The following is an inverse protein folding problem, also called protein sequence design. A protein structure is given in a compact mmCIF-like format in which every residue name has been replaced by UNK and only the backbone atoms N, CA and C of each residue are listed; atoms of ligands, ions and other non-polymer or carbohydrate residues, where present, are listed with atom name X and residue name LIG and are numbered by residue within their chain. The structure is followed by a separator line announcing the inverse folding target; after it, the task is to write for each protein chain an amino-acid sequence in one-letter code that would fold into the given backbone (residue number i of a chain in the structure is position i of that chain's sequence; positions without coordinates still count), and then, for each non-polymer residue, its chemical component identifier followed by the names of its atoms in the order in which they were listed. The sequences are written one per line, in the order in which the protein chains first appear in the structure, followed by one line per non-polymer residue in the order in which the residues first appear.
data_IF_618464886507
#
_entry.id   IF_618464886507
#
_cell.length_a   1.000
_cell.length_b   1.000
_cell.length_c   1.000
_cell.angle_alpha   90.00
_cell.angle_beta   90.00
_cell.angle_gamma   90.00
#
_symmetry.space_group_name_H-M   'P 1'
#
loop_
_entity.id
_entity.type
_entity.pdbx_description
1 polymer ?
#
# COMPACT_ATOMS: atom_id res chain seq x y z
N UNK A 1 11.42 -10.52 -21.00
CA UNK A 1 11.42 -10.68 -19.31
C UNK A 1 11.97 -10.22 -18.35
N UNK A 2 11.39 -9.90 -17.51
CA UNK A 2 11.21 -8.68 -16.66
C UNK A 2 12.15 -9.22 -15.34
N UNK A 3 13.56 -9.31 -15.56
CA UNK A 3 14.90 -10.29 -14.70
C UNK A 3 14.30 -10.05 -13.28
N UNK A 4 14.01 -11.11 -12.64
CA UNK A 4 14.28 -11.08 -11.21
C UNK A 4 15.17 -10.25 -10.36
N UNK A 5 14.94 -9.44 -9.98
CA UNK A 5 16.07 -8.87 -9.27
C UNK A 5 16.03 -9.67 -7.67
N UNK A 6 17.41 -10.35 -7.11
CA UNK A 6 17.49 -11.05 -5.60
C UNK A 6 18.19 -10.10 -5.09
N UNK A 7 17.50 -9.54 -3.63
CA UNK A 7 18.31 -8.55 -2.75
C UNK A 7 18.63 -9.64 -2.00
N UNK A 8 19.99 -9.51 -1.30
CA UNK A 8 20.82 -10.15 0.22
C UNK A 8 19.31 -9.44 1.15
N UNK A 9 18.57 -11.05 2.26
CA UNK A 9 18.10 -10.43 3.53
C UNK A 9 18.98 -10.85 4.49
N UNK A 10 18.89 -10.14 5.51
CA UNK A 10 20.02 -10.00 6.42
C UNK A 10 19.26 -11.51 7.71
N UNK A 11 19.72 -12.18 8.41
CA UNK A 11 18.73 -12.78 9.11
C UNK A 11 18.79 -12.42 10.70
N UNK A 12 19.71 -11.16 10.93
CA UNK A 12 19.82 -10.35 12.46
C UNK A 12 17.96 -9.33 12.03
N UNK A 13 17.67 -8.61 13.05
CA UNK A 13 16.54 -8.29 13.31
C UNK A 13 16.96 -6.93 13.62
N UNK A 14 16.55 -6.00 13.22
CA UNK A 14 16.94 -4.10 13.31
C UNK A 14 15.72 -3.76 14.56
N UNK A 15 16.62 -3.45 15.53
CA UNK A 15 15.17 -3.06 16.58
C UNK A 15 14.86 -1.09 16.42
N UNK A 16 14.18 -1.55 16.37
CA UNK A 16 13.27 0.15 16.61
C UNK A 16 13.21 0.22 17.78
N UNK A 17 13.18 0.10 18.94
CA UNK A 17 13.32 0.16 20.53
C UNK A 17 14.86 -0.47 20.80
N UNK A 18 14.46 -1.08 21.67
CA UNK A 18 15.71 -1.85 22.33
C UNK A 18 16.64 -2.67 21.46
N UNK A 19 17.88 -1.99 21.47
CA UNK A 19 19.31 -2.94 20.34
C UNK A 19 18.76 -4.54 20.84
N UNK A 20 19.16 -4.85 19.68
CA UNK A 20 19.44 -6.67 19.54
C UNK A 20 20.44 -6.79 19.01
N UNK A 21 21.07 -8.22 19.38
CA UNK A 21 22.29 -8.29 18.94
C UNK A 21 22.68 -8.38 17.50
N UNK A 22 23.36 -7.94 16.88
CA UNK A 22 23.81 -8.04 15.47
C UNK A 22 24.57 -9.17 15.17
N UNK A 23 23.98 -9.98 14.04
CA UNK A 23 24.74 -11.35 13.83
C UNK A 23 24.86 -11.02 12.10
N UNK A 24 26.33 -11.42 11.67
CA UNK A 24 26.18 -10.96 10.43
C UNK A 24 26.09 -12.01 9.44
N UNK A 25 25.11 -12.41 9.57
CA UNK A 25 24.75 -13.84 8.90
C UNK A 25 23.62 -13.36 7.47
N UNK A 26 23.74 -13.76 6.02
CA UNK A 26 22.79 -13.53 5.29
C UNK A 26 22.31 -15.29 5.25
N UNK A 27 20.50 -14.84 5.34
CA UNK A 27 19.77 -15.74 5.97
C UNK A 27 19.24 -16.51 4.19
N UNK A 28 18.90 -15.74 3.54
CA UNK A 28 18.52 -15.44 2.12
C UNK A 28 18.64 -14.66 1.19
N UNK A 29 18.30 -14.89 0.14
CA UNK A 29 18.18 -13.69 -0.78
C UNK A 29 16.47 -13.14 -1.36
N UNK A 30 15.96 -12.13 -1.12
CA UNK A 30 14.56 -12.25 -1.10
C UNK A 30 14.28 -11.28 -2.62
N UNK A 31 13.38 -12.09 -3.36
CA UNK A 31 12.65 -11.47 -4.30
C UNK A 31 11.49 -10.65 -4.17
N UNK A 32 11.77 -9.27 -4.13
CA UNK A 32 10.76 -8.31 -3.95
C UNK A 32 9.14 -8.49 -4.50
N UNK A 33 9.12 -8.98 -5.72
CA UNK A 33 8.20 -9.05 -6.92
C UNK A 33 7.54 -10.43 -6.68
N UNK A 34 7.75 -11.65 -5.87
CA UNK A 34 7.35 -12.33 -4.97
C UNK A 34 6.72 -12.45 -3.59
N UNK A 35 7.53 -11.50 -2.92
CA UNK A 35 7.21 -10.93 -1.77
C UNK A 35 5.98 -9.82 -1.28
N UNK A 36 6.51 -9.00 -2.45
CA UNK A 36 4.88 -8.47 -2.50
C UNK A 36 3.95 -8.31 -3.59
N UNK A 37 4.04 -8.94 -4.45
CA UNK A 37 3.17 -8.88 -5.71
C UNK A 37 3.16 -10.55 -5.61
N UNK A 38 2.19 -11.16 -4.45
CA UNK A 38 1.57 -12.19 -4.64
C UNK A 38 0.87 -12.99 -5.92
N UNK A 39 0.03 -11.48 -6.54
CA UNK A 39 -1.17 -11.94 -7.60
C UNK A 39 -0.57 -10.94 -8.40
N UNK A 40 0.22 -11.19 -9.57
CA UNK A 40 0.34 -10.51 -10.41
C UNK A 40 -0.62 -9.56 -11.73
N UNK A 41 -1.29 -10.65 -11.71
CA UNK A 41 -2.62 -10.51 -12.36
C UNK A 41 -3.48 -9.30 -11.72
N UNK A 42 -4.07 -9.56 -10.81
CA UNK A 42 -4.93 -8.43 -9.76
C UNK A 42 -4.01 -7.55 -9.30
N UNK A 43 -3.02 -7.36 -8.98
CA UNK A 43 -2.46 -6.13 -8.44
C UNK A 43 -1.93 -5.00 -9.29
N UNK A 44 -2.49 -3.78 -8.94
CA UNK A 44 -2.33 -2.59 -9.43
C UNK A 44 -1.79 -1.49 -8.59
N UNK A 45 -1.02 -0.57 -8.61
CA UNK A 45 -0.23 0.50 -8.04
C UNK A 45 -0.57 1.42 -8.04
N UNK A 46 -0.76 2.87 -7.35
CA UNK A 46 -1.51 4.01 -6.97
C UNK A 46 -0.44 4.62 -5.78
N UNK A 47 -0.46 5.67 -6.52
CA UNK A 47 0.29 6.92 -5.68
C UNK A 47 -0.41 7.42 -4.84
N UNK A 48 0.05 7.82 -3.64
CA UNK A 48 -1.24 8.80 -2.44
C UNK A 48 -0.64 10.44 -2.69
N UNK A 49 -1.79 10.50 -2.39
CA UNK A 49 -2.00 12.31 -2.75
C UNK A 49 -2.84 12.90 -1.42
N UNK A 50 -1.85 13.46 -0.44
CA UNK A 50 -2.51 13.84 0.93
C UNK A 50 -2.20 13.13 1.96
N UNK A 51 -2.52 13.43 3.10
CA UNK A 51 -2.34 13.23 4.34
C UNK A 51 -3.75 12.41 5.05
N UNK A 52 -4.44 12.06 4.85
CA UNK A 52 -6.03 11.67 5.05
C UNK A 52 -5.96 10.16 5.97
N UNK A 53 -4.70 9.53 5.54
CA UNK A 53 -4.39 8.17 6.45
C UNK A 53 -3.08 8.16 6.59
N UNK A 54 -2.45 9.21 6.75
CA UNK A 54 -1.26 9.10 7.71
C UNK A 54 -1.17 8.85 9.61
N UNK A 55 -2.08 8.62 9.56
CA UNK A 55 -2.63 8.00 11.00
C UNK A 55 -2.44 6.72 10.92
N UNK A 56 -2.75 5.95 9.90
CA UNK A 56 -2.51 4.64 9.25
C UNK A 56 -1.32 4.44 8.73
N UNK A 57 -0.38 5.03 8.98
CA UNK A 57 1.10 5.37 8.19
C UNK A 57 1.12 5.42 6.85
N UNK A 58 0.38 5.97 6.45
CA UNK A 58 0.02 5.86 4.54
C UNK A 58 -0.01 7.66 4.38
N UNK A 59 1.23 8.00 3.99
CA UNK A 59 1.82 9.10 3.97
C UNK A 59 1.66 9.92 2.25
N UNK A 60 1.56 11.12 2.28
CA UNK A 60 1.59 11.40 0.81
C UNK A 60 2.55 11.32 0.14
N UNK A 61 2.79 11.16 -0.96
CA UNK A 61 3.74 10.35 -1.88
C UNK A 61 4.12 9.01 -2.16
N UNK A 62 3.49 8.43 -1.25
CA UNK A 62 3.47 6.99 -1.03
C UNK A 62 2.92 5.86 -2.15
N UNK A 63 3.40 4.72 -2.43
CA UNK A 63 3.14 4.06 -3.45
C UNK A 63 2.35 2.57 -3.22
N UNK A 64 1.28 2.66 -3.39
CA UNK A 64 0.40 1.51 -2.79
C UNK A 64 0.55 0.96 -3.65
N UNK A 65 0.83 -0.74 -3.10
CA UNK A 65 0.09 -1.97 -3.35
C UNK A 65 -0.88 -2.34 -3.64
N UNK A 66 -1.66 -2.71 -4.02
CA UNK A 66 -3.02 -3.28 -4.63
C UNK A 66 -3.76 -4.22 -4.98
N UNK A 67 -4.38 -5.19 -4.63
CA UNK A 67 -4.52 -6.54 -5.00
C UNK A 67 -6.23 -6.47 -4.86
N UNK A 68 -6.95 -6.63 -6.44
CA UNK A 68 -8.37 -6.54 -6.82
C UNK A 68 -9.39 -7.95 -6.37
N UNK A 69 -8.50 -8.64 -5.99
CA UNK A 69 -8.68 -10.26 -5.64
C UNK A 69 -9.07 -10.59 -4.64
N UNK A 70 -8.23 -9.31 -3.75
CA UNK A 70 -8.64 -9.73 -1.83
C UNK A 70 -10.30 -9.29 -1.85
N UNK A 71 -11.01 -9.81 -0.67
CA UNK A 71 -11.91 -9.81 -0.07
C UNK A 71 -11.90 -8.35 0.57
N UNK A 72 -12.34 -7.15 0.82
CA UNK A 72 -12.18 -6.28 1.48
C UNK A 72 -13.24 -6.47 2.82
N UNK A 73 -12.61 -6.58 3.85
CA UNK A 73 -13.34 -7.05 5.59
C UNK A 73 -12.40 -5.59 6.68
N UNK A 74 -13.65 -5.73 7.43
CA UNK A 74 -13.44 -4.58 8.70
C UNK A 74 -11.93 -4.62 8.70
N UNK A 75 -11.14 -3.25 9.12
CA UNK A 75 -10.01 -3.36 9.60
C UNK A 75 -8.77 -3.10 8.58
N UNK A 76 -8.89 -3.77 7.19
CA UNK A 76 -8.16 -3.29 5.96
C UNK A 76 -8.73 -1.94 5.29
N UNK A 77 -7.00 -1.22 4.88
CA UNK A 77 -7.04 -0.29 3.96
C UNK A 77 -7.64 -0.60 2.43
N UNK A 78 -8.49 0.25 1.79
CA UNK A 78 -9.05 -0.05 0.68
C UNK A 78 -8.97 1.23 0.03
N UNK A 79 -8.85 1.08 -1.20
CA UNK A 79 -8.86 1.80 -2.26
C UNK A 79 -10.64 2.00 -3.13
N UNK A 80 -11.27 3.07 -2.87
CA UNK A 80 -12.68 3.47 -3.70
C UNK A 80 -13.04 4.12 -4.44
N UNK A 81 -13.97 4.24 -4.85
CA UNK A 81 -14.49 5.25 -5.98
C UNK A 81 -15.41 5.92 -5.44
N UNK A 82 -15.28 7.50 -5.42
CA UNK A 82 -15.97 8.20 -4.54
C UNK A 82 -16.17 9.38 -5.64
N UNK A 83 -17.39 10.00 -6.07
CA UNK A 83 -17.21 11.13 -7.00
C UNK A 83 -16.69 11.53 -7.45
N UNK A 84 -16.44 10.38 -9.00
CA UNK A 84 -15.61 9.80 -9.82
C UNK A 84 -13.82 10.09 -9.68
N UNK A 85 -13.69 9.98 -8.12
CA UNK A 85 -12.39 9.72 -8.21
C UNK A 85 -11.85 9.06 -7.15
N UNK A 86 -10.65 8.06 -7.14
CA UNK A 86 -10.23 7.21 -6.44
C UNK A 86 -9.91 7.88 -4.94
N UNK A 87 -10.31 7.49 -3.57
CA UNK A 87 -9.59 7.32 -2.59
C UNK A 87 -9.07 6.12 -1.73
N UNK A 88 -8.38 6.86 -0.77
CA UNK A 88 -7.32 5.10 -0.06
C UNK A 88 -8.31 5.29 1.52
N UNK A 89 -8.79 4.72 2.21
CA UNK A 89 -9.51 4.52 3.27
C UNK A 89 -9.33 3.30 4.20
N UNK A 90 -10.04 3.12 5.67
CA UNK A 90 -9.87 1.95 6.22
C UNK A 90 -11.40 2.03 6.03
N UNK A 91 -11.68 0.62 5.86
CA UNK A 91 -13.09 -0.10 6.37
C UNK A 91 -12.83 -0.36 7.09
N UNK A 92 -14.46 0.00 8.10
CA UNK A 92 -14.94 -0.41 8.92
C UNK A 92 -16.44 -0.72 8.95
N UNK A 93 -16.67 -1.28 10.32
CA UNK A 93 -18.18 -2.27 10.12
C UNK A 93 -18.26 -3.40 11.23
N UNK A 94 -19.25 -3.64 10.85
CA UNK A 94 -18.96 -4.98 11.59
C UNK A 94 -19.09 -6.40 10.82
N UNK A 95 -18.42 -7.54 11.17
CA UNK A 95 -18.56 -8.73 10.66
C UNK A 95 -19.52 -8.91 10.01
N UNK A 96 -20.23 -9.35 8.74
CA UNK A 96 -20.92 -10.42 8.08
C UNK A 96 -21.83 -8.86 7.95
N UNK A 97 -22.04 -7.72 8.10
CA UNK A 97 -23.21 -6.55 7.58
C UNK A 97 -22.07 -5.99 6.35
N UNK A 98 -23.35 -6.00 5.25
CA UNK A 98 -22.90 -5.44 4.14
C UNK A 98 -22.62 -3.66 3.64
N UNK A 99 -22.94 -3.60 4.84
CA UNK A 99 -22.78 -2.34 5.46
C UNK A 99 -21.30 -1.46 6.48
N UNK A 100 -21.06 -0.97 5.45
CA UNK A 100 -19.32 -0.59 6.20
C UNK A 100 -19.25 1.20 5.54
N UNK A 101 -18.21 1.83 6.49
CA UNK A 101 -17.72 2.61 6.57
C UNK A 101 -16.45 2.85 5.84
N UNK A 102 -15.90 3.77 5.19
CA UNK A 102 -14.73 4.28 4.90
C UNK A 102 -14.28 5.50 5.63
N UNK A 103 -13.23 5.05 6.29
CA UNK A 103 -13.36 6.06 7.39
C UNK A 103 -11.41 6.35 7.12
N UNK A 104 -11.05 7.93 7.15
CA UNK A 104 -9.92 8.62 7.06
C UNK A 104 -9.10 8.65 8.35
N UNK A 105 -8.36 8.50 8.58
CA UNK A 105 -7.42 8.81 9.84
C UNK A 105 -6.47 10.34 10.05
N UNK A 106 -7.03 10.97 9.60
CA UNK A 106 -6.85 12.55 10.15
C UNK A 106 -7.91 13.18 11.27
N UNK A 107 -8.79 12.50 11.67
CA UNK A 107 -10.06 13.41 12.54
C UNK A 107 -10.81 14.77 11.84
N UNK A 108 -10.67 15.05 11.28
CA UNK A 108 -11.14 15.98 9.73
C UNK A 108 -11.96 15.35 8.83
N UNK A 109 -11.23 14.10 8.60
CA UNK A 109 -12.46 13.74 7.43
C UNK A 109 -14.03 13.04 7.37
N UNK A 110 -14.87 13.23 7.03
CA UNK A 110 -16.05 12.60 7.09
C UNK A 110 -16.44 11.40 6.99
N UNK A 111 -16.94 10.25 7.65
CA UNK A 111 -17.06 8.74 7.19
C UNK A 111 -17.96 8.64 6.04
N UNK A 112 -17.42 8.01 4.90
CA UNK A 112 -18.45 7.58 4.29
C UNK A 112 -19.10 6.16 3.68
N UNK A 113 -20.59 6.04 3.81
CA UNK A 113 -21.29 5.05 4.12
C UNK A 113 -21.13 4.43 2.60
N UNK A 114 -21.16 3.42 2.62
CA UNK A 114 -20.91 2.44 1.52
C UNK A 114 -22.48 1.79 1.18
N UNK A 115 -23.39 2.06 2.39
CA UNK A 115 -24.55 1.35 1.85
C UNK A 115 -25.55 2.41 0.84
N UNK A 116 -25.44 3.68 1.14
CA UNK A 116 -25.72 4.95 0.24
C UNK A 116 -25.32 4.32 -1.16
N UNK A 117 -24.37 4.11 -1.47
CA UNK A 117 -23.98 3.95 -2.91
C UNK A 117 -23.14 4.67 -3.30
N UNK A 118 -22.40 5.69 -2.27
CA UNK A 118 -21.85 7.14 -2.86
C UNK A 118 -20.32 6.31 -2.80
N UNK A 119 -19.53 5.05 -2.58
CA UNK A 119 -18.49 5.04 -2.73
C UNK A 119 -18.54 3.40 -3.17
N UNK A 120 -17.45 3.18 -4.03
CA UNK A 120 -17.69 1.64 -4.46
C UNK A 120 -16.26 1.00 -4.13
N UNK A 121 -16.25 -0.20 -3.18
CA UNK A 121 -14.88 -0.85 -3.29
C UNK A 121 -14.36 -1.01 -4.87
N UNK A 122 -12.89 -0.84 -4.66
CA UNK A 122 -12.08 -1.02 -5.98
C UNK A 122 -10.89 -2.03 -5.69
N UNK A 123 -10.33 -1.97 -4.56
CA UNK A 123 -9.14 -3.16 -4.06
C UNK A 123 -8.43 -2.91 -2.28
N UNK A 124 -7.79 -3.85 -2.38
CA UNK A 124 -7.62 -4.32 -0.86
C UNK A 124 -6.01 -3.42 -0.81
N UNK A 125 -5.78 -2.52 0.17
CA UNK A 125 -4.02 -1.97 -0.03
C UNK A 125 -3.45 -3.40 0.56
N UNK A 126 -2.52 -3.72 0.22
CA UNK A 126 -1.24 -4.75 0.87
C UNK A 126 -0.33 -4.12 1.31
N UNK A 127 0.49 -3.49 0.74
CA UNK A 127 1.77 -2.66 1.12
C UNK A 127 1.25 -1.46 0.67
N UNK A 128 2.45 -0.44 1.74
CA UNK A 128 2.27 0.84 1.17
C UNK A 128 4.24 0.85 1.24
N UNK A 129 4.52 1.64 -0.24
CA UNK A 129 5.77 1.89 0.45
C UNK A 129 6.35 3.29 0.34
N UNK A 130 6.82 3.85 1.29
CA UNK A 130 7.22 4.98 1.72
C UNK A 130 8.87 5.25 1.60
N UNK A 131 9.05 6.64 0.88
CA UNK A 131 10.40 6.58 0.62
C UNK A 131 10.97 8.04 1.56
N UNK A 132 12.00 7.05 2.36
CA UNK A 132 12.23 8.13 3.10
C UNK A 132 13.88 8.66 2.85
N UNK A 133 14.20 8.87 2.13
CA UNK A 133 15.73 9.49 1.28
C UNK A 133 15.17 10.23 0.24
N UNK A 134 15.62 11.34 0.43
CA UNK A 134 15.06 12.41 -0.39
C UNK A 134 15.90 12.01 -2.13
N UNK A 135 14.90 11.96 -3.07
CA UNK A 135 15.67 11.48 -4.26
C UNK A 135 16.70 12.63 -4.73
N UNK A 136 17.74 12.21 -5.44
CA UNK A 136 18.75 12.93 -5.78
C UNK A 136 18.18 13.69 -7.15
N UNK A 137 18.08 14.72 -7.15
CA UNK A 137 18.61 15.89 -8.24
C UNK A 137 18.62 15.37 -9.26
N UNK A 138 17.63 15.42 -10.76
CA UNK A 138 17.89 14.81 -12.06
C UNK A 138 17.68 13.27 -11.84
N UNK A 139 17.66 12.42 -11.07
CA UNK A 139 17.37 11.22 -11.30
C UNK A 139 15.83 10.95 -11.08
N UNK A 140 14.91 10.33 -12.34
CA UNK A 140 13.59 9.93 -11.97
C UNK A 140 13.98 8.35 -11.16
N UNK A 141 12.48 8.40 -10.47
CA UNK A 141 12.56 7.45 -9.43
C UNK A 141 12.14 5.98 -10.34
N UNK A 142 11.64 6.00 -11.04
CA UNK A 142 12.02 4.82 -12.41
C UNK A 142 12.46 5.38 -14.37
N UNK A 143 12.72 5.05 -15.10
CA UNK A 143 12.40 5.45 -16.38
C UNK A 143 11.19 4.96 -16.66
N UNK A 144 10.49 5.88 -17.58
CA UNK A 144 9.12 5.81 -17.67
C UNK A 144 9.76 4.94 -19.38
N UNK A 145 9.51 3.41 -19.55
CA UNK A 145 9.32 3.22 -20.89
C UNK A 145 9.02 3.81 -21.91
N UNK A 146 9.42 4.26 -22.70
CA UNK A 146 8.59 5.35 -23.55
C UNK A 146 8.08 3.88 -24.55
N UNK A 147 6.88 3.47 -24.59
CA UNK A 147 5.93 2.61 -25.94
C UNK A 147 6.78 3.44 -26.71
N UNK A 148 7.56 2.26 -27.25
CA UNK A 148 7.68 2.03 -28.90
C UNK A 148 6.14 1.85 -29.61
N UNK A 149 5.69 3.25 -30.46
CA UNK A 149 4.95 2.97 -31.76
C UNK A 149 4.97 1.78 -32.60
#
# INVERSE_FOLDING_TARGET
VLGSSTCALASSLVAAGFPSPADDYVEARIDLNLALIPRPLSTFFMRVSGDAMAGDGILDGDLLVIDRSLDARPGLVVVATHGGAFIVRRLEGRRGCATGWLVASDGLSTPIALAEGEAELWGVVIHAVHHLARPVPGRPPYRREKSRE
#
